data_IF_866739649971
#
_entry.id   IF_866739649971
#
_cell.length_a   1.000
_cell.length_b   1.000
_cell.length_c   1.000
_cell.angle_alpha   90.00
_cell.angle_beta   90.00
_cell.angle_gamma   90.00
#
_symmetry.space_group_name_H-M   'P 1'
#
loop_
_entity.id
_entity.type
_entity.pdbx_description
1 polymer ?
#
# COMPACT_ATOMS: atom_id res chain seq x y z
N UNK A 1 -4.44 -3.71 -12.06
CA UNK A 1 -3.80 -3.91 -11.03
C UNK A 1 -2.79 -4.21 -11.47
N UNK A 2 -1.48 -3.26 -10.88
CA UNK A 2 -0.53 -3.04 -11.27
C UNK A 2 1.43 -3.82 -10.69
N UNK A 3 0.62 -5.19 -9.95
CA UNK A 3 1.35 -6.21 -9.81
C UNK A 3 1.52 -7.33 -10.59
N UNK A 4 2.36 -6.95 -11.57
CA UNK A 4 3.02 -7.70 -13.22
C UNK A 4 3.46 -8.59 -12.43
N UNK A 5 4.73 -8.71 -11.48
CA UNK A 5 4.88 -10.34 -10.87
C UNK A 5 4.45 -10.89 -9.98
N UNK A 6 3.25 -10.49 -9.59
CA UNK A 6 2.59 -11.49 -8.84
C UNK A 6 1.51 -12.21 -9.92
N UNK A 7 1.04 -11.66 -11.41
CA UNK A 7 0.54 -12.01 -12.46
C UNK A 7 1.48 -13.10 -13.11
N UNK A 8 2.41 -12.94 -12.94
CA UNK A 8 3.83 -13.87 -13.76
C UNK A 8 3.79 -15.08 -12.99
N UNK A 9 4.21 -14.91 -11.83
CA UNK A 9 3.79 -15.99 -10.87
C UNK A 9 2.75 -17.09 -10.64
N UNK A 10 1.86 -16.26 -11.03
CA UNK A 10 0.25 -16.96 -10.41
C UNK A 10 -0.13 -17.72 -12.17
N UNK A 11 0.43 -17.10 -13.10
CA UNK A 11 0.10 -17.77 -14.89
C UNK A 11 1.45 -18.68 -14.82
N UNK A 12 2.54 -18.88 -13.90
CA UNK A 12 3.94 -19.84 -14.42
C UNK A 12 2.99 -21.23 -13.66
N UNK A 13 2.26 -20.71 -12.17
CA UNK A 13 1.16 -21.81 -11.58
C UNK A 13 0.15 -22.34 -12.13
N UNK A 14 -0.30 -21.54 -13.23
CA UNK A 14 -1.34 -22.37 -13.83
C UNK A 14 -0.67 -22.33 -15.23
N UNK A 15 0.53 -23.05 -15.39
CA UNK A 15 1.33 -23.47 -17.04
C UNK A 15 1.52 -22.64 -17.62
N UNK A 16 0.76 -21.45 -17.44
CA UNK A 16 1.48 -20.42 -18.55
C UNK A 16 2.91 -19.70 -18.75
N UNK A 17 3.66 -19.52 -19.41
CA UNK A 17 4.76 -19.30 -19.43
C UNK A 17 4.67 -18.03 -19.83
N UNK A 18 4.23 -16.79 -19.49
CA UNK A 18 3.91 -15.80 -20.47
C UNK A 18 5.06 -14.43 -20.52
N UNK A 19 5.40 -13.81 -21.16
CA UNK A 19 6.38 -12.72 -21.22
C UNK A 19 5.74 -11.33 -20.24
N UNK A 20 6.50 -10.53 -20.01
CA UNK A 20 6.26 -9.44 -19.32
C UNK A 20 5.37 -8.86 -20.62
N UNK A 21 4.82 -8.63 -21.62
CA UNK A 21 4.35 -7.88 -22.59
C UNK A 21 2.70 -9.06 -22.49
N UNK A 22 2.76 -9.88 -22.44
CA UNK A 22 1.46 -10.51 -22.24
C UNK A 22 0.96 -10.64 -21.37
N UNK A 23 1.47 -10.56 -19.75
CA UNK A 23 1.45 -10.37 -18.63
C UNK A 23 0.64 -9.07 -18.58
N UNK A 24 1.23 -7.89 -19.15
CA UNK A 24 0.20 -6.91 -19.40
C UNK A 24 -1.16 -6.66 -20.01
N UNK A 25 -1.08 -7.36 -21.13
CA UNK A 25 -2.02 -7.39 -21.68
C UNK A 25 -2.97 -8.74 -21.12
N UNK A 26 -3.01 -9.22 -20.06
CA UNK A 26 -3.85 -10.01 -19.71
C UNK A 26 -5.36 -9.21 -19.19
N UNK A 27 -6.20 -9.76 -19.80
CA UNK A 27 -7.60 -9.39 -19.42
C UNK A 27 -7.91 -9.13 -17.89
N UNK A 28 -8.85 -8.36 -17.63
CA UNK A 28 -9.31 -8.19 -15.91
C UNK A 28 -10.30 -9.98 -15.93
N UNK A 29 -11.16 -10.29 -16.51
CA UNK A 29 -11.21 -11.42 -16.15
C UNK A 29 -10.31 -12.61 -15.59
N UNK A 30 -9.27 -12.42 -16.51
CA UNK A 30 -8.36 -13.64 -16.69
C UNK A 30 -7.48 -13.06 -15.35
N UNK A 31 -6.93 -11.75 -15.34
CA UNK A 31 -6.30 -11.68 -13.95
C UNK A 31 -7.27 -12.15 -12.50
N UNK A 32 -8.52 -11.55 -12.32
CA UNK A 32 -9.46 -12.45 -11.41
C UNK A 32 -9.51 -13.76 -11.23
N UNK A 33 -9.13 -14.48 -12.47
CA UNK A 33 -9.73 -16.25 -12.60
C UNK A 33 -8.46 -16.50 -11.83
N UNK A 34 -7.27 -15.98 -12.09
CA UNK A 34 -5.69 -16.43 -11.64
C UNK A 34 -5.67 -16.08 -9.68
N UNK A 35 -6.01 -14.82 -9.69
CA UNK A 35 -6.27 -14.41 -7.99
C UNK A 35 -6.91 -15.78 -7.42
N UNK A 36 -8.25 -15.44 -7.66
CA UNK A 36 -9.44 -16.49 -6.74
C UNK A 36 -8.33 -17.96 -6.82
N UNK A 37 -7.81 -18.79 -7.96
CA UNK A 37 -7.42 -19.84 -8.35
C UNK A 37 -6.08 -20.13 -7.40
N UNK A 38 -5.38 -19.00 -7.40
CA UNK A 38 -4.46 -19.47 -6.20
C UNK A 38 -4.11 -18.31 -4.88
N UNK A 39 -5.14 -18.30 -3.98
CA UNK A 39 -5.24 -17.31 -2.92
C UNK A 39 -4.31 -17.57 -1.92
N UNK A 40 -3.65 -18.63 -1.68
CA UNK A 40 -2.11 -18.56 -1.02
C UNK A 40 -1.26 -18.30 -1.57
N UNK A 41 -0.87 -18.09 -2.74
CA UNK A 41 -0.24 -17.65 -3.62
C UNK A 41 0.16 -16.42 -3.18
N UNK A 42 -1.47 -15.64 -3.23
CA UNK A 42 -1.55 -14.24 -3.74
C UNK A 42 -1.31 -13.76 -1.62
N UNK A 43 -2.15 -14.00 -1.08
CA UNK A 43 -2.01 -13.74 0.35
C UNK A 43 -0.52 -13.41 0.48
N UNK A 44 0.61 -14.94 0.39
CA UNK A 44 1.68 -14.77 0.85
C UNK A 44 2.59 -13.44 0.21
N UNK A 45 2.52 -13.06 -1.35
CA UNK A 45 3.03 -12.44 -1.88
C UNK A 45 2.74 -10.96 -1.40
N UNK A 46 1.51 -10.67 -0.76
CA UNK A 46 1.24 -9.74 0.05
C UNK A 46 1.83 -9.71 0.93
N UNK A 47 1.74 -10.40 1.64
CA UNK A 47 2.03 -10.37 3.45
C UNK A 47 3.69 -9.85 3.15
N UNK A 48 4.19 -10.93 1.91
CA UNK A 48 5.91 -10.35 1.74
C UNK A 48 6.31 -9.09 1.63
N UNK A 49 5.28 -8.75 0.58
CA UNK A 49 5.68 -6.86 -0.27
C UNK A 49 5.14 -5.86 1.16
N UNK A 50 4.50 -6.60 1.87
CA UNK A 50 4.26 -5.85 3.02
C UNK A 50 4.89 -5.75 4.54
N UNK A 51 5.81 -6.58 4.35
CA UNK A 51 6.82 -6.89 5.52
C UNK A 51 8.16 -5.92 4.90
N UNK A 52 8.32 -6.27 3.71
CA UNK A 52 9.49 -5.75 2.83
C UNK A 52 9.26 -4.39 2.95
N UNK A 53 7.79 -3.45 2.69
CA UNK A 53 7.29 -2.17 3.00
C UNK A 53 7.73 -1.62 4.28
N UNK A 54 7.31 -2.80 5.29
CA UNK A 54 7.63 -2.31 6.44
C UNK A 54 9.22 -2.12 7.09
N UNK A 55 9.73 -2.98 6.68
CA UNK A 55 11.40 -2.67 6.91
C UNK A 55 12.48 -2.57 6.30
N UNK A 56 11.96 -2.01 4.88
CA UNK A 56 12.84 -1.41 4.11
C UNK A 56 12.59 0.66 4.33
N UNK A 57 11.06 0.75 4.13
CA UNK A 57 10.69 1.85 3.93
C UNK A 57 10.18 3.00 5.58
N UNK A 58 9.20 1.96 6.09
CA UNK A 58 8.64 2.48 7.11
C UNK A 58 9.86 2.49 8.51
N UNK A 59 10.16 1.49 8.54
CA UNK A 59 11.28 1.38 9.24
C UNK A 59 13.27 1.02 9.46
N UNK A 60 12.84 1.42 7.61
CA UNK A 60 13.96 1.86 7.05
C UNK A 60 14.77 3.04 7.53
N UNK A 61 15.89 3.47 6.31
CA UNK A 61 17.19 4.67 6.73
C UNK A 61 16.05 5.72 6.59
N UNK A 62 14.89 6.22 5.79
CA UNK A 62 14.13 7.29 5.69
C UNK A 62 13.37 7.71 6.63
N UNK A 63 12.49 6.40 7.54
CA UNK A 63 11.56 6.93 8.49
C UNK A 63 10.58 7.92 7.86
N UNK A 64 9.80 7.43 7.18
CA UNK A 64 9.69 8.53 6.68
C UNK A 64 8.37 9.60 7.31
N UNK A 65 7.63 8.51 8.87
CA UNK A 65 7.05 9.14 9.10
C UNK A 65 7.37 8.98 10.95
N UNK A 66 8.78 9.26 11.26
CA UNK A 66 9.40 9.04 12.11
C UNK A 66 10.01 7.31 12.71
N UNK A 67 10.05 7.41 13.94
CA UNK A 67 10.60 6.83 15.00
C UNK A 67 9.71 5.88 15.22
N UNK A 68 9.21 4.68 14.89
CA UNK A 68 8.23 4.02 15.04
C UNK A 68 8.08 2.84 15.90
N UNK A 69 7.71 3.11 17.62
CA UNK A 69 7.97 2.88 18.80
C UNK A 69 6.72 1.03 19.02
N UNK A 70 5.80 1.36 18.57
CA UNK A 70 4.67 0.06 18.47
C UNK A 70 4.10 0.54 17.38
N UNK A 71 3.24 -0.82 17.03
CA UNK A 71 2.17 -0.89 15.84
C UNK A 71 1.34 -1.81 16.12
N UNK A 72 0.19 -1.91 15.17
CA UNK A 72 -0.80 -2.74 15.57
C UNK A 72 -1.46 -2.68 14.02
N UNK A 73 -1.41 -4.11 13.08
CA UNK A 73 -2.27 -4.18 12.16
C UNK A 73 -2.94 -5.70 12.01
N UNK A 74 -3.78 -5.47 10.78
CA UNK A 74 -4.66 -6.53 10.30
C UNK A 74 -4.76 -6.53 8.91
N UNK A 75 -4.77 -8.07 8.15
CA UNK A 75 -4.71 -8.10 6.85
C UNK A 75 -6.39 -8.15 6.95
N UNK A 76 -7.49 -7.44 5.94
CA UNK A 76 -8.19 -7.54 6.25
C UNK A 76 -8.59 -7.72 4.43
N UNK A 77 -9.72 -8.85 3.52
CA UNK A 77 -10.16 -9.23 2.70
C UNK A 77 -12.05 -8.71 2.39
N UNK A 78 -11.83 -7.47 1.57
CA UNK A 78 -12.64 -7.13 1.41
C UNK A 78 -13.41 -8.15 0.07
N UNK A 79 -15.09 -7.68 0.45
CA UNK A 79 -15.35 -8.54 -1.12
C UNK A 79 -15.08 -8.44 -2.71
N UNK A 80 -14.13 -7.17 -2.61
CA UNK A 80 -13.32 -6.81 -3.86
C UNK A 80 -12.22 -7.88 -4.37
N UNK A 81 -12.22 -8.81 -3.46
CA UNK A 81 -11.13 -9.70 -3.90
C UNK A 81 -9.09 -9.03 -3.69
N UNK A 82 -9.15 -7.70 -3.54
CA UNK A 82 -7.68 -7.44 -3.07
C UNK A 82 -7.40 -7.28 -1.62
N UNK A 83 -6.27 -8.27 -0.83
CA UNK A 83 -5.95 -7.22 0.43
C UNK A 83 -6.02 -6.53 0.50
N UNK A 84 -6.46 -5.99 1.98
CA UNK A 84 -5.66 -4.93 2.36
C UNK A 84 -5.40 -4.69 3.80
N UNK A 85 -4.63 -3.92 4.35
CA UNK A 85 -4.17 -3.47 5.53
C UNK A 85 -4.80 -2.58 6.36
N UNK A 86 -5.56 -2.71 7.18
CA UNK A 86 -5.81 -1.98 8.17
C UNK A 86 -4.52 -1.80 9.42
N UNK A 87 -4.04 -0.52 9.85
CA UNK A 87 -2.98 -0.36 10.74
C UNK A 87 -3.08 0.72 11.52
N UNK A 88 -2.31 1.05 12.66
CA UNK A 88 -1.85 1.36 13.61
C UNK A 88 -0.43 1.71 13.65
N UNK A 89 -0.14 3.27 13.82
CA UNK A 89 1.35 3.28 14.04
C UNK A 89 1.53 4.36 15.09
N UNK A 90 2.14 4.33 16.40
CA UNK A 90 3.13 4.56 17.41
C UNK A 90 4.17 5.44 16.99
N UNK A 91 4.08 6.60 16.60
CA UNK A 91 5.52 7.34 16.62
C UNK A 91 6.11 7.84 17.61
N UNK A 92 7.12 7.83 17.96
CA UNK A 92 8.44 8.83 19.01
C UNK A 92 7.84 10.66 18.07
N UNK A 93 7.89 11.00 19.32
CA UNK A 93 7.71 13.06 19.20
C UNK A 93 6.50 13.51 18.90
N UNK A 94 5.50 12.40 19.20
CA UNK A 94 4.02 12.62 18.75
C UNK A 94 3.26 13.82 19.78
N UNK A 95 2.34 15.10 19.02
CA UNK A 95 2.23 15.99 20.17
C UNK A 95 1.18 15.29 21.30
N UNK A 96 1.34 15.82 22.11
CA UNK A 96 0.60 15.24 23.75
C UNK A 96 -0.62 16.18 23.60
N UNK A 97 -1.69 15.24 23.00
CA UNK A 97 -2.95 16.83 23.21
C UNK A 97 -3.73 16.03 24.54
N UNK A 98 -2.93 15.77 25.86
CA UNK A 98 -3.24 16.30 26.96
C UNK A 98 -3.14 17.94 27.45
N UNK A 99 -1.81 18.29 26.94
CA UNK A 99 -1.29 19.25 26.89
C UNK A 99 -2.12 20.71 26.07
N UNK A 100 -2.07 21.95 26.51
CA UNK A 100 -2.51 22.46 24.88
C UNK A 100 -1.36 22.76 24.46
N UNK A 101 -0.35 22.46 24.61
CA UNK A 101 1.10 23.19 23.47
C UNK A 101 0.75 21.88 22.02
N UNK A 102 0.63 20.54 22.70
CA UNK A 102 0.64 19.46 21.98
C UNK A 102 -0.78 19.54 21.19
N UNK A 103 -2.19 20.17 21.73
CA UNK A 103 -3.29 20.08 20.97
C UNK A 103 -2.85 21.53 20.12
N UNK A 104 -2.65 22.31 20.27
CA UNK A 104 -1.84 23.42 19.31
C UNK A 104 -1.07 23.16 17.97
N UNK A 105 -0.49 22.04 18.08
CA UNK A 105 0.40 21.38 17.69
C UNK A 105 0.10 19.85 16.49
N UNK A 106 -0.89 19.13 17.39
CA UNK A 106 -1.84 18.39 16.17
C UNK A 106 -2.37 18.72 15.14
N UNK A 107 -2.79 19.56 14.65
CA UNK A 107 -3.10 20.04 13.28
C UNK A 107 -1.77 19.72 12.32
N UNK A 108 -0.49 20.60 12.36
CA UNK A 108 0.01 20.84 11.47
C UNK A 108 1.08 19.23 11.58
N UNK A 109 0.60 18.54 12.66
CA UNK A 109 1.65 17.04 12.74
C UNK A 109 0.80 15.96 11.90
N UNK A 110 -0.84 16.77 11.77
CA UNK A 110 -1.39 15.52 10.68
C UNK A 110 -1.56 16.19 9.18
N UNK A 111 -1.26 17.53 9.51
CA UNK A 111 -1.21 17.92 7.54
C UNK A 111 0.03 17.28 7.23
N UNK A 112 1.02 17.25 7.96
CA UNK A 112 2.59 17.09 7.47
C UNK A 112 2.34 15.48 6.68
N UNK A 113 1.92 14.42 7.13
CA UNK A 113 1.66 13.32 6.97
C UNK A 113 0.45 12.46 6.71
N UNK A 114 -0.72 12.92 6.67
CA UNK A 114 -2.03 13.04 5.97
C UNK A 114 -2.92 14.19 5.13
N UNK A 115 -2.30 14.50 4.11
CA UNK A 115 -2.95 15.64 3.11
C UNK A 115 -3.35 15.00 1.96
N UNK A 116 -4.21 15.49 1.14
CA UNK A 116 -4.72 14.86 -0.27
C UNK A 116 -4.69 16.94 -1.19
N UNK A 117 -3.43 17.48 -1.78
CA UNK A 117 -3.55 18.84 -2.20
C UNK A 117 -4.24 18.21 -3.69
N UNK A 118 -4.62 19.32 -4.46
CA UNK A 118 -5.04 18.96 -5.37
C UNK A 118 -3.72 19.76 -5.95
N UNK A 119 -2.89 19.13 -7.29
CA UNK A 119 -1.98 19.71 -8.03
C UNK A 119 -2.19 20.91 -8.45
N UNK A 120 -1.54 21.98 -8.59
CA UNK A 120 -2.17 22.98 -8.98
C UNK A 120 -1.10 22.79 -10.59
N UNK A 121 -1.97 23.68 -11.88
CA UNK A 121 -1.69 23.89 -13.19
C UNK A 121 -0.26 23.09 -13.90
N UNK A 122 -0.26 22.28 -14.23
CA UNK A 122 1.41 21.87 -14.52
C UNK A 122 2.03 21.28 -13.81
N UNK A 123 1.86 20.61 -12.63
CA UNK A 123 2.24 20.07 -11.45
C UNK A 123 2.33 18.12 -12.11
N UNK A 124 0.88 17.58 -11.87
CA UNK A 124 0.42 16.73 -11.91
C UNK A 124 -0.75 16.67 -12.81
N UNK A 125 -0.78 16.86 -13.80
CA UNK A 125 -2.13 16.88 -14.87
C UNK A 125 -2.90 15.80 -14.83
N UNK A 126 -2.28 14.40 -14.58
CA UNK A 126 -2.90 13.32 -14.51
C UNK A 126 -3.67 12.67 -13.26
N UNK A 127 -2.81 13.16 -11.65
CA UNK A 127 -3.86 13.41 -10.60
C UNK A 127 -5.11 14.15 -10.57
N UNK A 128 -4.99 15.53 -11.24
CA UNK A 128 -5.53 16.61 -11.74
C UNK A 128 -6.86 15.89 -11.80
N UNK A 129 -6.74 15.70 -13.51
CA UNK A 129 -8.37 15.03 -14.57
C UNK A 129 -9.03 13.37 -13.92
N UNK A 130 -8.45 13.40 -12.05
CA UNK A 130 -9.21 11.97 -11.82
C UNK A 130 -10.44 12.30 -11.85
N UNK A 131 -11.44 13.15 -12.13
CA UNK A 131 -12.70 13.57 -12.26
C UNK A 131 -13.79 12.49 -13.28
#
# INVERSE_FOLDING_TARGET
>A
MNWFDLMWVVAKCDGKSLSDKEVKELSTSECRRLLSSYPVIVANHFSHRFKAFMNHILNGASKPIGEVKDYFWRDEFQQRGSPHIHSLWWVEDTPDLKTVEGRRKALGFIDKYASCPIPKDGEDDDLKDLE
#
